data_IF_312875993353
#
_entry.id   IF_312875993353
#
_cell.length_a   1.000
_cell.length_b   1.000
_cell.length_c   1.000
_cell.angle_alpha   90.00
_cell.angle_beta   90.00
_cell.angle_gamma   90.00
#
_symmetry.space_group_name_H-M   'P 1'
#
loop_
_entity.id
_entity.type
_entity.pdbx_description
1 polymer ?
#
# COMPACT_ATOMS: atom_id res chain seq x y z
N UNK A 1 31.43 2.98 -4.11
CA UNK A 1 30.00 3.39 -3.83
C UNK A 1 29.59 3.71 -4.63
N UNK A 2 28.54 4.13 -5.32
CA UNK A 2 27.54 4.43 -5.62
C UNK A 2 26.37 4.93 -5.04
N UNK A 3 25.80 6.37 -4.49
CA UNK A 3 25.22 7.08 -3.62
C UNK A 3 23.60 6.67 -3.53
N UNK A 4 23.18 6.05 -2.44
CA UNK A 4 21.92 5.68 -2.62
C UNK A 4 20.93 6.56 -3.17
N UNK A 5 20.10 6.24 -4.26
CA UNK A 5 19.21 7.45 -4.76
C UNK A 5 18.15 7.39 -3.77
N UNK A 6 18.04 8.52 -2.66
CA UNK A 6 17.16 8.21 -2.24
C UNK A 6 15.65 8.97 -1.83
N UNK A 7 15.02 8.16 -3.52
CA UNK A 7 14.24 8.63 -4.37
C UNK A 7 13.43 6.91 -5.21
N UNK A 8 13.95 5.93 -4.78
CA UNK A 8 13.61 4.39 -5.08
C UNK A 8 12.24 4.30 -5.38
N UNK A 9 11.52 3.72 -6.15
CA UNK A 9 10.20 4.09 -6.49
C UNK A 9 9.69 2.60 -6.53
N UNK A 10 8.78 2.17 -5.62
CA UNK A 10 8.39 0.58 -5.72
C UNK A 10 6.86 0.51 -6.17
N UNK A 11 6.42 0.02 -7.33
CA UNK A 11 5.38 0.16 -8.10
C UNK A 11 4.17 -1.17 -7.66
N UNK A 12 3.22 -1.45 -6.79
CA UNK A 12 2.38 -2.17 -6.18
C UNK A 12 1.14 -2.29 -7.18
N UNK A 13 1.05 -3.58 -7.72
CA UNK A 13 -0.11 -4.24 -8.45
C UNK A 13 -1.40 -4.55 -7.67
N UNK A 14 -2.70 -3.72 -8.03
CA UNK A 14 -3.95 -4.34 -7.49
C UNK A 14 -4.14 -5.36 -8.83
N UNK A 15 -4.57 -6.59 -8.31
CA UNK A 15 -5.01 -7.63 -9.41
C UNK A 15 -6.45 -7.50 -8.86
N UNK A 16 -7.34 -7.91 -10.60
CA UNK A 16 -8.53 -7.58 -9.82
C UNK A 16 -9.22 -9.25 -10.12
N UNK A 17 -10.35 -9.45 -9.81
CA UNK A 17 -11.00 -11.05 -9.71
C UNK A 17 -12.49 -10.61 -9.50
N UNK A 18 -12.84 -11.36 -11.04
CA UNK A 18 -13.88 -11.26 -11.78
C UNK A 18 -13.78 -12.71 -12.01
N UNK A 19 -15.37 -13.28 -12.05
CA UNK A 19 -15.84 -14.52 -12.35
C UNK A 19 -14.94 -16.11 -12.23
N UNK A 20 -13.63 -15.50 -11.35
CA UNK A 20 -12.67 -16.76 -11.10
C UNK A 20 -11.19 -16.59 -11.77
N UNK A 21 -11.22 -15.74 -12.30
CA UNK A 21 -10.39 -14.76 -12.97
C UNK A 21 -9.44 -14.04 -12.46
N UNK A 22 -7.88 -14.08 -12.50
CA UNK A 22 -7.42 -13.16 -12.13
C UNK A 22 -6.69 -12.23 -13.37
N UNK A 23 -7.14 -10.70 -13.36
CA UNK A 23 -6.98 -9.94 -14.22
C UNK A 23 -5.93 -9.33 -14.06
N UNK A 24 -4.45 -9.33 -15.34
CA UNK A 24 -3.36 -8.55 -14.67
C UNK A 24 -3.99 -6.69 -15.40
N UNK A 25 -4.55 -6.38 -15.45
CA UNK A 25 -5.44 -4.99 -16.21
C UNK A 25 -5.26 -4.29 -14.78
N UNK A 26 -4.48 -4.15 -13.81
CA UNK A 26 -4.87 -3.56 -12.40
C UNK A 26 -4.09 -2.09 -12.31
N UNK A 27 -4.52 -1.41 -11.18
CA UNK A 27 -3.94 -0.06 -11.19
C UNK A 27 -2.63 -0.56 -10.27
N UNK A 28 -1.55 0.48 -11.05
CA UNK A 28 -0.48 0.22 -10.16
C UNK A 28 -0.17 1.66 -9.29
N UNK A 29 0.11 1.54 -7.82
CA UNK A 29 0.45 2.12 -6.88
C UNK A 29 1.87 2.50 -6.86
N UNK A 30 2.47 3.70 -6.95
CA UNK A 30 3.61 3.84 -6.79
C UNK A 30 4.26 4.44 -5.12
N UNK A 31 5.04 3.80 -4.21
CA UNK A 31 5.34 4.12 -3.52
C UNK A 31 6.86 4.46 -3.40
N UNK A 32 7.39 5.86 -2.97
CA UNK A 32 8.21 6.15 -2.81
C UNK A 32 9.29 5.32 -1.04
N UNK A 33 10.53 5.37 -1.51
CA UNK A 33 11.13 4.56 -0.68
C UNK A 33 11.49 6.07 0.33
N UNK A 34 11.60 6.04 1.73
CA UNK A 34 11.74 6.93 2.70
C UNK A 34 12.84 6.29 3.58
N UNK A 35 13.97 7.26 3.95
CA UNK A 35 14.69 6.93 5.27
C UNK A 35 13.85 6.55 6.51
N UNK A 36 12.92 7.45 6.56
CA UNK A 36 11.68 7.36 7.18
C UNK A 36 10.59 6.55 7.12
N UNK A 37 10.42 5.23 7.42
CA UNK A 37 9.39 4.29 6.85
C UNK A 37 8.25 4.51 7.93
N UNK A 38 7.23 3.39 7.72
CA UNK A 38 5.93 3.04 8.48
C UNK A 38 6.71 2.58 9.41
N UNK A 39 7.07 1.90 9.26
CA UNK A 39 7.69 0.92 10.67
C UNK A 39 9.00 1.65 11.18
N UNK A 40 9.68 2.40 10.86
CA UNK A 40 10.72 2.95 11.66
C UNK A 40 11.67 3.62 10.74
N UNK A 41 13.28 3.96 11.06
CA UNK A 41 13.66 4.81 10.31
C UNK A 41 15.34 3.67 9.77
N UNK A 42 15.97 3.81 8.70
CA UNK A 42 16.82 2.93 8.24
C UNK A 42 18.22 3.20 8.83
N UNK A 43 18.17 4.62 9.77
CA UNK A 43 19.14 4.68 10.20
C UNK A 43 19.81 4.06 11.79
N UNK A 44 18.48 3.67 12.12
CA UNK A 44 18.44 2.93 13.41
C UNK A 44 19.93 2.14 14.00
N UNK A 45 20.31 2.11 14.95
CA UNK A 45 21.06 1.03 14.90
C UNK A 45 20.39 -0.32 15.16
N UNK A 46 19.57 -0.31 15.39
CA UNK A 46 18.88 -1.47 15.72
C UNK A 46 17.10 -1.49 15.26
N UNK A 47 16.93 -2.32 14.76
CA UNK A 47 15.25 -2.33 14.39
C UNK A 47 14.71 -3.96 14.21
N UNK A 48 13.62 -4.31 14.80
CA UNK A 48 12.77 -4.90 14.76
C UNK A 48 11.23 -5.28 14.38
N UNK A 49 11.01 -5.96 13.23
CA UNK A 49 9.10 -6.21 13.08
C UNK A 49 8.52 -7.23 14.16
N UNK A 50 9.37 -7.64 14.64
CA UNK A 50 8.87 -9.34 15.31
C UNK A 50 9.28 -8.98 17.09
N UNK A 51 9.08 -9.67 17.93
CA UNK A 51 9.40 -9.40 19.18
C UNK A 51 11.13 -9.32 19.35
N UNK A 52 11.51 -8.73 19.92
CA UNK A 52 12.85 -8.60 20.54
C UNK A 52 13.30 -8.85 22.01
N UNK A 53 13.37 -9.76 22.56
CA UNK A 53 14.38 -11.59 21.69
C UNK A 53 13.04 -12.22 21.28
N UNK A 54 13.09 -12.50 19.97
CA UNK A 54 12.50 -13.45 19.50
C UNK A 54 12.21 -14.91 20.00
N UNK A 55 11.18 -14.89 20.28
CA UNK A 55 10.96 -16.64 20.65
C UNK A 55 9.89 -17.25 19.47
N UNK A 56 11.05 -18.02 19.02
CA UNK A 56 9.67 -18.78 18.02
C UNK A 56 9.07 -19.75 18.04
N UNK A 57 9.05 -19.97 19.35
CA UNK A 57 8.02 -21.12 20.19
C UNK A 57 6.41 -20.57 20.59
N UNK A 58 6.72 -19.19 20.55
CA UNK A 58 5.40 -18.18 20.65
C UNK A 58 4.49 -17.92 19.48
N UNK A 59 5.79 -18.00 17.78
CA UNK A 59 5.00 -18.45 16.58
C UNK A 59 3.87 -19.17 16.40
N UNK A 60 2.32 -19.02 15.93
CA UNK A 60 1.28 -19.60 15.51
C UNK A 60 1.87 -20.89 14.32
N UNK A 61 2.76 -19.86 13.58
CA UNK A 61 3.16 -20.30 11.91
C UNK A 61 4.82 -21.23 12.37
N UNK A 62 5.25 -21.46 13.08
CA UNK A 62 7.04 -22.38 13.37
C UNK A 62 6.13 -23.69 12.89
N UNK A 63 5.29 -23.90 12.64
CA UNK A 63 5.02 -25.32 12.09
C UNK A 63 3.37 -24.80 11.23
N UNK A 64 3.65 -25.19 10.05
CA UNK A 64 2.39 -25.36 9.29
C UNK A 64 1.93 -27.19 9.57
N UNK A 65 0.60 -27.36 9.88
CA UNK A 65 -0.10 -28.62 9.94
C UNK A 65 -0.02 -29.20 8.70
N UNK A 66 0.03 -28.83 7.62
CA UNK A 66 0.31 -29.45 5.82
C UNK A 66 1.31 -28.90 5.19
N UNK A 67 2.58 -29.08 5.77
CA UNK A 67 4.02 -28.72 5.35
C UNK A 67 4.50 -29.61 4.34
N UNK A 68 3.60 -30.97 4.78
CA UNK A 68 4.37 -31.99 3.48
C UNK A 68 3.29 -32.92 3.12
N UNK A 69 1.32 -32.73 3.15
CA UNK A 69 0.49 -33.05 2.84
C UNK A 69 0.66 -33.17 1.06
N UNK A 70 1.17 -31.90 0.49
CA UNK A 70 1.19 -32.55 -1.15
C UNK A 70 2.56 -31.70 -1.79
N UNK A 71 2.79 -31.30 -2.89
CA UNK A 71 3.69 -30.54 -3.36
C UNK A 71 3.35 -29.17 -3.05
N UNK A 72 2.60 -28.97 -3.35
CA UNK A 72 1.86 -27.05 -3.38
C UNK A 72 2.05 -26.72 -2.16
N UNK A 73 1.55 -27.65 -1.30
CA UNK A 73 1.66 -27.01 0.35
C UNK A 73 3.02 -26.90 1.01
N UNK A 74 4.15 -28.17 0.71
CA UNK A 74 5.39 -28.28 0.80
C UNK A 74 6.18 -27.18 0.18
N UNK A 75 5.35 -27.21 -1.51
CA UNK A 75 6.31 -25.59 -1.71
C UNK A 75 5.84 -24.32 -1.43
N UNK A 76 4.55 -24.27 -0.93
CA UNK A 76 4.44 -23.09 -0.34
C UNK A 76 4.76 -22.91 0.88
N UNK A 77 5.57 -23.45 1.69
CA UNK A 77 6.11 -23.39 3.03
C UNK A 77 7.91 -23.22 2.39
N UNK A 78 8.57 -24.00 2.06
CA UNK A 78 9.71 -23.90 1.40
C UNK A 78 10.46 -23.06 0.82
N UNK A 79 9.42 -22.61 0.14
CA UNK A 79 9.80 -21.10 -0.62
C UNK A 79 9.50 -19.60 0.52
N UNK A 80 9.22 -19.91 1.73
CA UNK A 80 9.07 -19.09 2.22
C UNK A 80 7.87 -18.09 2.56
N UNK A 81 7.07 -18.39 1.41
CA UNK A 81 5.52 -17.69 1.40
C UNK A 81 4.57 -17.53 2.72
N UNK A 82 4.49 -18.86 2.96
CA UNK A 82 3.68 -18.93 4.54
C UNK A 82 4.36 -18.49 5.44
N UNK A 83 5.57 -18.20 5.93
CA UNK A 83 6.51 -17.37 6.76
C UNK A 83 6.39 -16.01 6.21
N UNK A 84 6.13 -15.36 5.03
CA UNK A 84 6.34 -13.96 4.92
C UNK A 84 4.80 -14.00 5.18
N UNK A 85 3.75 -14.44 4.79
CA UNK A 85 2.19 -13.63 5.15
C UNK A 85 1.75 -13.74 6.49
N UNK A 86 2.30 -14.81 7.18
CA UNK A 86 1.94 -14.85 8.92
C UNK A 86 2.66 -13.67 9.18
N UNK A 87 4.06 -13.41 8.92
CA UNK A 87 4.53 -12.26 9.18
C UNK A 87 4.76 -10.86 8.71
N UNK A 88 4.22 -10.61 7.63
CA UNK A 88 3.28 -9.63 7.04
C UNK A 88 1.98 -9.29 7.97
N UNK A 89 1.15 -10.23 8.45
CA UNK A 89 0.44 -10.06 9.38
C UNK A 89 0.47 -9.38 10.29
N UNK A 90 2.05 -10.22 10.78
CA UNK A 90 2.28 -9.91 11.99
C UNK A 90 2.40 -8.72 12.36
N UNK A 91 3.20 -7.75 11.43
CA UNK A 91 3.57 -6.82 11.46
C UNK A 91 2.66 -5.91 11.06
N UNK A 92 1.48 -5.60 10.16
CA UNK A 92 0.61 -4.42 9.64
C UNK A 92 -0.41 -4.74 10.51
N UNK A 93 -0.76 -6.02 11.19
CA UNK A 93 -2.26 -6.38 12.10
C UNK A 93 -2.17 -6.48 13.27
N UNK A 94 -0.74 -7.14 13.50
CA UNK A 94 -0.84 -8.04 14.91
C UNK A 94 -1.02 -8.61 15.15
N UNK A 95 -1.45 -9.72 14.25
CA UNK A 95 -1.93 -11.01 14.07
C UNK A 95 -1.14 -12.37 13.98
N UNK A 96 -1.17 -12.75 15.19
CA UNK A 96 -0.03 -14.34 15.52
C UNK A 96 -0.94 -15.15 14.82
N UNK A 97 -0.92 -15.66 13.54
CA UNK A 97 -1.72 -16.89 12.53
C UNK A 97 -0.80 -17.64 11.81
N UNK A 98 -1.37 -18.87 11.95
CA UNK A 98 -0.70 -19.86 11.01
C UNK A 98 -1.70 -19.50 9.51
N UNK A 99 -1.03 -19.37 8.76
CA UNK A 99 -1.99 -19.07 7.36
C UNK A 99 -2.27 -20.23 6.80
N UNK A 100 -3.44 -20.67 6.21
CA UNK A 100 -4.21 -21.72 5.68
C UNK A 100 -4.20 -21.69 4.06
N UNK A 101 -2.92 -23.08 3.46
CA UNK A 101 -2.46 -23.05 2.29
C UNK A 101 -3.90 -23.87 1.45
N UNK A 102 -4.27 -24.45 2.18
CA UNK A 102 -6.29 -25.35 1.90
C UNK A 102 -7.50 -23.56 1.92
N UNK A 103 -7.51 -22.84 2.28
CA UNK A 103 -8.12 -21.42 1.81
C UNK A 103 -7.16 -20.86 0.77
N UNK A 104 -5.86 -20.84 0.91
CA UNK A 104 -5.38 -20.45 -0.66
C UNK A 104 -5.42 -20.91 -1.75
N UNK A 105 -5.82 -22.74 -1.24
CA UNK A 105 -6.33 -23.22 -2.29
C UNK A 105 -7.11 -23.17 -3.34
N UNK A 106 -7.96 -23.62 -2.10
CA UNK A 106 -9.46 -23.24 -2.71
C UNK A 106 -10.66 -22.62 -2.70
N UNK A 107 -9.77 -20.87 -2.34
CA UNK A 107 -10.77 -19.58 -2.27
C UNK A 107 -10.32 -18.61 -3.19
N UNK A 108 -9.10 -18.77 -3.71
CA UNK A 108 -8.11 -17.97 -4.67
C UNK A 108 -8.24 -18.29 -6.35
N UNK A 109 -8.54 -17.22 -6.78
CA UNK A 109 -8.84 -17.26 -8.53
C UNK A 109 -8.11 -18.78 -8.94
N UNK A 110 -8.63 -19.27 -10.03
CA UNK A 110 -8.38 -20.92 -10.82
C UNK A 110 -7.27 -20.71 -11.42
N UNK A 111 -7.38 -19.33 -12.68
CA UNK A 111 -6.82 -18.86 -13.36
C UNK A 111 -6.21 -17.65 -13.80
N UNK A 112 -5.14 -17.50 -14.39
CA UNK A 112 -4.73 -15.69 -14.30
C UNK A 112 -5.47 -15.37 -16.05
N UNK A 113 -5.60 -16.47 -16.48
CA UNK A 113 -6.06 -15.77 -18.43
C UNK A 113 -7.11 -17.55 -18.67
N UNK A 114 -8.36 -17.60 -19.33
CA UNK A 114 -8.83 -18.81 -19.17
C UNK A 114 -8.21 -19.95 -19.73
N UNK A 115 -7.03 -19.86 -20.00
CA UNK A 115 -5.85 -21.74 -20.42
C UNK A 115 -4.90 -21.06 -19.68
N UNK A 116 -5.00 -20.51 -18.66
CA UNK A 116 -3.70 -20.69 -17.64
C UNK A 116 -3.86 -20.88 -16.24
N UNK A 117 -4.02 -22.40 -15.69
CA UNK A 117 -3.98 -22.21 -14.26
C UNK A 117 -2.95 -21.79 -13.58
N UNK A 118 -3.65 -21.46 -12.45
CA UNK A 118 -2.33 -20.98 -11.00
C UNK A 118 -1.94 -21.58 -10.56
N UNK A 119 -2.70 -22.76 -10.11
CA UNK A 119 -2.09 -24.09 -9.53
C UNK A 119 -1.94 -25.12 -10.37
N UNK A 120 -1.24 -25.84 -10.38
CA UNK A 120 -0.62 -26.92 -10.92
C UNK A 120 -1.45 -28.37 -10.56
N UNK A 121 -1.44 -29.74 -11.62
CA UNK A 121 -2.55 -30.64 -10.90
C UNK A 121 -1.78 -31.35 -9.13
N UNK A 122 -0.18 -30.41 -9.15
CA UNK A 122 0.12 -31.33 -7.58
C UNK A 122 -0.12 -30.25 -6.88
N UNK A 123 -0.82 -28.89 -6.96
CA UNK A 123 -1.27 -28.20 -6.15
C UNK A 123 0.29 -26.60 -5.83
N UNK A 124 1.13 -26.71 -7.10
CA UNK A 124 2.34 -26.02 -6.92
C UNK A 124 1.74 -24.59 -7.41
N UNK A 125 2.43 -23.37 -7.61
CA UNK A 125 2.07 -21.83 -8.06
C UNK A 125 3.33 -21.40 -8.42
N UNK A 126 3.10 -21.05 -9.84
CA UNK A 126 4.50 -20.69 -10.34
C UNK A 126 5.02 -19.05 -9.82
N UNK A 127 3.74 -18.40 -9.26
CA UNK A 127 3.85 -17.33 -8.51
C UNK A 127 2.98 -17.11 -7.76
N UNK A 128 3.75 -17.36 -6.84
CA UNK A 128 2.45 -17.28 -5.12
C UNK A 128 2.32 -15.57 -4.66
N UNK A 129 3.56 -14.46 -5.42
CA UNK A 129 3.03 -13.31 -5.01
C UNK A 129 1.63 -12.63 -5.62
N UNK A 130 1.28 -13.41 -7.24
CA UNK A 130 0.07 -12.85 -7.61
C UNK A 130 -1.44 -13.37 -6.94
N UNK A 131 -0.90 -13.90 -5.96
CA UNK A 131 -2.15 -14.65 -5.06
C UNK A 131 -2.00 -14.20 -3.92
N UNK A 132 -1.10 -14.09 -2.96
CA UNK A 132 -0.67 -14.32 -1.56
C UNK A 132 -2.07 -14.06 -0.67
N UNK A 133 -2.35 -12.54 -0.88
CA UNK A 133 -2.82 -11.98 -0.27
C UNK A 133 -4.38 -11.32 -1.26
N UNK A 134 -4.57 -11.86 -2.39
CA UNK A 134 -5.62 -11.10 -3.19
C UNK A 134 -7.13 -11.86 -2.33
N UNK A 135 -6.78 -12.85 -1.95
CA UNK A 135 -8.16 -13.36 -1.28
C UNK A 135 -8.65 -13.23 0.27
N UNK A 136 -7.12 -12.53 0.74
CA UNK A 136 -7.03 -12.69 2.53
C UNK A 136 -7.13 -14.20 2.83
N UNK A 137 -5.74 -13.91 3.81
CA UNK A 137 -5.64 -15.26 4.45
C UNK A 137 -6.47 -15.26 5.75
N UNK A 138 -6.29 -16.49 6.11
CA UNK A 138 -7.70 -17.31 7.19
C UNK A 138 -5.96 -18.11 8.03
N UNK A 139 -6.69 -18.47 8.83
CA UNK A 139 -6.14 -19.19 10.20
C UNK A 139 -5.99 -20.77 9.83
N UNK A 140 -4.98 -21.59 9.51
CA UNK A 140 -5.19 -23.18 9.38
C UNK A 140 -6.19 -23.67 10.36
N UNK A 141 -6.24 -22.87 11.80
CA UNK A 141 -6.88 -23.34 13.09
C UNK A 141 -8.26 -23.23 12.95
N UNK A 142 -8.97 -22.16 12.11
CA UNK A 142 -10.02 -22.17 11.64
C UNK A 142 -10.39 -23.18 10.03
N UNK A 143 -9.92 -22.82 9.02
CA UNK A 143 -9.81 -23.38 7.80
C UNK A 143 -10.23 -24.81 7.97
N UNK A 144 -8.99 -25.59 8.65
CA UNK A 144 -8.92 -26.62 8.34
C UNK A 144 -7.27 -27.20 7.76
N UNK A 145 -7.37 -28.61 7.85
CA UNK A 145 -6.13 -29.14 7.76
C UNK A 145 -6.37 -30.52 6.70
N UNK A 146 -7.22 -30.34 6.13
CA UNK A 146 -7.68 -31.32 4.68
C UNK A 146 -8.22 -30.52 3.46
N UNK A 147 -7.96 -31.08 2.32
CA UNK A 147 -8.82 -30.52 0.99
C UNK A 147 -10.49 -30.75 1.16
N UNK A 148 -10.96 -29.53 0.85
CA UNK A 148 -12.92 -30.06 0.30
C UNK A 148 -12.37 -30.88 -0.65
N UNK A 149 -13.84 -31.82 -0.88
CA UNK A 149 -14.05 -32.65 -2.07
C UNK A 149 -14.28 -31.12 -3.25
N UNK A 150 -13.93 -31.50 -4.80
CA UNK A 150 -14.15 -30.55 -5.48
C UNK A 150 -13.58 -29.25 -5.21
N UNK A 151 -12.13 -28.78 -4.70
CA UNK A 151 -11.72 -27.70 -4.36
C UNK A 151 -12.82 -26.67 -4.17
N UNK A 152 -13.69 -26.70 -3.00
CA UNK A 152 -14.68 -25.93 -2.67
C UNK A 152 -14.58 -24.67 -2.01
N UNK A 153 -14.60 -23.18 -1.71
CA UNK A 153 -14.37 -22.70 -1.11
C UNK A 153 -15.08 -23.02 0.17
N UNK A 154 -14.86 -22.90 1.54
CA UNK A 154 -15.59 -23.26 2.25
C UNK A 154 -15.67 -21.65 3.08
N UNK A 155 -16.97 -21.37 3.58
CA UNK A 155 -17.59 -20.39 4.26
C UNK A 155 -17.41 -20.16 5.45
N UNK A 156 -16.66 -21.49 6.41
CA UNK A 156 -17.13 -21.37 7.59
C UNK A 156 -16.04 -20.73 8.35
N UNK A 157 -14.96 -20.03 7.39
CA UNK A 157 -14.10 -19.04 8.13
C UNK A 157 -13.95 -17.74 7.61
N UNK A 158 -15.51 -17.19 6.55
CA UNK A 158 -15.47 -16.22 5.91
C UNK A 158 -15.51 -15.17 6.42
N UNK A 159 -15.76 -14.82 7.71
CA UNK A 159 -15.52 -13.73 8.29
C UNK A 159 -14.25 -12.96 9.02
N UNK A 160 -13.53 -13.91 8.71
CA UNK A 160 -11.71 -13.69 9.62
C UNK A 160 -11.11 -14.50 8.00
N UNK A 161 -10.89 -13.96 7.06
CA UNK A 161 -10.09 -13.24 5.81
C UNK A 161 -9.18 -11.81 6.40
N UNK A 162 -7.74 -11.87 6.64
CA UNK A 162 -7.04 -10.57 6.86
C UNK A 162 -6.41 -10.30 5.91
N UNK A 163 -5.66 -9.06 5.66
CA UNK A 163 -4.54 -8.63 4.36
C UNK A 163 -5.25 -8.46 3.26
N UNK A 164 -6.42 -8.51 2.93
CA UNK A 164 -7.07 -8.57 1.49
C UNK A 164 -6.82 -7.12 1.07
N UNK A 165 -6.25 -6.12 2.15
CA UNK A 165 -6.01 -4.83 1.83
C UNK A 165 -4.42 -4.41 0.80
N UNK A 166 -3.69 -5.60 1.77
CA UNK A 166 -1.89 -5.92 0.96
C UNK A 166 -1.47 -6.28 -0.60
N UNK A 167 -0.82 -5.31 -0.88
CA UNK A 167 -0.61 -5.54 -1.81
C UNK A 167 1.35 -6.15 -2.23
N UNK A 168 1.58 -7.11 -2.84
CA UNK A 168 2.55 -6.76 -3.32
C UNK A 168 3.07 -6.87 -4.98
N UNK A 169 4.56 -6.63 -4.30
CA UNK A 169 5.36 -6.37 -5.53
C UNK A 169 6.87 -7.26 -5.31
N UNK A 170 7.59 -7.30 -6.34
CA UNK A 170 8.80 -8.10 -6.72
C UNK A 170 9.61 -7.31 -6.83
N UNK A 171 10.90 -6.95 -6.81
CA UNK A 171 12.06 -5.97 -6.90
C UNK A 171 13.06 -7.25 -7.20
N UNK A 172 14.53 -6.41 -7.80
CA UNK A 172 15.71 -6.91 -8.35
C UNK A 172 16.80 -7.15 -7.22
N UNK A 173 17.61 -6.90 -7.08
CA UNK A 173 18.65 -7.16 -6.26
C UNK A 173 18.75 -5.42 -5.64
N UNK A 174 19.46 -6.58 -4.26
CA UNK A 174 19.20 -5.01 -2.82
C UNK A 174 20.69 -5.11 -2.54
N UNK A 175 20.78 -3.79 -1.85
CA UNK A 175 22.31 -4.16 -1.05
C UNK A 175 21.98 -4.10 0.67
N UNK A 176 22.64 -4.36 1.74
CA UNK A 176 22.20 -4.05 3.22
C UNK A 176 21.42 -2.94 3.63
N UNK A 177 21.97 -1.74 2.71
CA UNK A 177 20.73 -0.42 3.22
C UNK A 177 19.87 -0.61 2.64
N UNK A 178 19.61 -0.94 1.42
CA UNK A 178 18.74 -1.10 0.47
C UNK A 178 17.78 -1.95 1.09
N UNK A 179 18.11 -3.03 1.91
CA UNK A 179 17.60 -3.86 2.57
C UNK A 179 16.47 -3.02 3.89
N UNK A 180 17.60 -2.70 5.07
CA UNK A 180 16.72 -1.72 5.58
C UNK A 180 16.00 -0.95 5.37
N UNK A 181 16.05 0.10 4.28
CA UNK A 181 14.64 0.79 3.69
C UNK A 181 13.69 0.29 3.70
N UNK A 182 13.90 -1.07 2.68
CA UNK A 182 12.45 -1.89 2.76
C UNK A 182 11.91 -2.79 4.02
N UNK A 183 12.59 -2.57 4.53
CA UNK A 183 11.86 -3.34 5.91
C UNK A 183 11.39 -2.51 6.50
N UNK A 184 11.88 -0.88 6.82
CA UNK A 184 11.48 -0.04 7.76
C UNK A 184 9.88 0.62 6.79
N UNK A 185 9.94 0.56 5.81
CA UNK A 185 9.20 1.00 4.60
C UNK A 185 7.83 -0.14 4.12
N UNK A 186 7.99 -0.93 4.11
CA UNK A 186 6.71 -2.43 4.03
C UNK A 186 7.04 -3.60 4.87
N UNK A 187 7.39 -3.59 5.46
CA UNK A 187 7.56 -4.28 6.69
C UNK A 187 8.66 -5.60 6.30
N UNK A 188 8.53 -7.05 6.81
CA UNK A 188 9.41 -8.39 6.18
C UNK A 188 9.72 -8.09 5.08
N UNK A 189 11.02 -8.86 4.47
CA UNK A 189 11.19 -8.56 3.23
C UNK A 189 11.65 -9.92 2.83
N UNK A 190 11.04 -10.64 1.38
CA UNK A 190 11.14 -12.29 1.44
C UNK A 190 12.11 -11.55 0.16
N UNK A 191 13.02 -12.88 0.47
CA UNK A 191 14.17 -12.75 -0.73
C UNK A 191 14.38 -14.27 -0.84
N UNK A 192 15.19 -13.94 -2.53
CA UNK A 192 15.58 -15.85 -3.52
C UNK A 192 16.97 -15.50 -3.43
N UNK A 193 18.01 -16.09 -3.15
CA UNK A 193 19.38 -16.36 -3.08
C UNK A 193 19.47 -17.25 -3.71
N UNK A 194 20.43 -17.40 -4.45
CA UNK A 194 20.68 -18.67 -5.53
C UNK A 194 21.67 -19.92 -5.26
N UNK A 195 22.27 -19.41 -4.29
CA UNK A 195 23.02 -20.39 -3.26
C UNK A 195 22.48 -21.00 -2.12
N UNK A 196 21.62 -20.33 -1.00
CA UNK A 196 21.28 -20.31 0.21
C UNK A 196 19.83 -20.38 0.69
N UNK A 197 19.11 -20.46 -0.41
CA UNK A 197 17.57 -20.48 0.10
C UNK A 197 17.36 -19.23 -0.23
N UNK A 198 15.46 -19.39 0.35
CA UNK A 198 14.95 -18.02 0.54
C UNK A 198 14.90 -17.86 2.14
N UNK A 199 15.23 -16.64 2.11
CA UNK A 199 15.31 -15.89 3.28
C UNK A 199 14.22 -14.60 3.52
N UNK A 200 13.46 -14.84 4.83
CA UNK A 200 12.50 -13.87 5.18
C UNK A 200 13.49 -13.15 6.11
N UNK A 201 13.90 -12.01 5.83
CA UNK A 201 13.73 -10.54 6.93
C UNK A 201 13.34 -9.62 7.39
N UNK A 202 12.94 -9.69 8.39
CA UNK A 202 12.30 -8.72 9.50
C UNK A 202 13.50 -7.83 10.82
N UNK A 203 14.48 -7.69 10.31
CA UNK A 203 14.73 -6.84 11.35
C UNK A 203 16.92 -6.66 11.16
N UNK A 204 17.69 -6.01 12.03
CA UNK A 204 18.63 -5.93 11.97
C UNK A 204 18.94 -5.37 13.65
N UNK A 205 20.40 -5.50 14.13
CA UNK A 205 20.84 -5.58 15.52
C UNK A 205 22.22 -4.83 14.82
N UNK A 206 23.05 -4.77 16.26
CA UNK A 206 25.00 -4.13 15.82
C UNK A 206 25.67 -5.36 15.15
N UNK A 207 25.17 -6.57 15.33
CA UNK A 207 25.67 -7.74 14.61
C UNK A 207 25.46 -8.07 13.16
N UNK A 208 23.81 -7.65 12.33
CA UNK A 208 24.12 -8.51 11.02
C UNK A 208 22.22 -7.86 11.03
N UNK A 209 21.65 -8.55 10.22
CA UNK A 209 20.57 -8.41 9.45
C UNK A 209 19.93 -9.53 10.44
N UNK A 210 18.49 -9.51 10.28
CA UNK A 210 17.69 -10.77 11.37
C UNK A 210 17.00 -11.04 10.30
N UNK A 211 16.89 -12.52 9.76
CA UNK A 211 16.43 -13.52 9.40
C UNK A 211 15.81 -14.29 9.82
N UNK A 212 14.28 -15.19 8.58
CA UNK A 212 14.14 -16.28 9.39
C UNK A 212 13.83 -17.46 7.80
N UNK A 213 13.96 -18.49 7.90
CA UNK A 213 14.27 -19.86 7.02
C UNK A 213 13.71 -20.87 8.12
N UNK A 214 13.52 -21.87 6.90
CA UNK A 214 13.31 -23.40 7.08
C UNK A 214 14.33 -24.29 6.77
N UNK A 215 14.17 -24.92 7.94
CA UNK A 215 15.26 -26.22 7.58
C UNK A 215 14.94 -27.34 6.45
N UNK A 216 16.11 -28.43 6.47
CA UNK A 216 15.62 -29.20 5.88
C UNK A 216 13.90 -30.10 6.04
N UNK A 217 14.56 -30.38 7.44
CA UNK A 217 12.70 -30.59 8.32
C UNK A 217 11.18 -30.01 8.19
N UNK A 218 11.82 -28.94 7.94
CA UNK A 218 10.47 -27.84 7.68
C UNK A 218 10.41 -26.85 8.99
N UNK A 219 11.45 -26.44 9.88
CA UNK A 219 11.23 -25.94 11.14
C UNK A 219 11.64 -24.93 11.04
N UNK A 220 11.16 -23.82 11.50
CA UNK A 220 11.33 -22.45 11.54
C UNK A 220 12.62 -22.23 11.96
N UNK A 221 13.34 -21.78 11.88
CA UNK A 221 14.78 -21.17 12.69
C UNK A 221 14.93 -19.46 12.10
N UNK A 222 15.61 -19.15 12.72
CA UNK A 222 16.28 -17.90 12.68
C UNK A 222 17.37 -17.50 13.19
N UNK A 223 18.42 -17.02 12.33
CA UNK A 223 19.94 -16.56 12.34
C UNK A 223 19.85 -14.92 12.03
N UNK A 224 21.27 -14.43 11.75
CA UNK A 224 21.54 -13.52 10.95
C UNK A 224 22.77 -13.56 10.39
N UNK A 225 22.89 -12.47 9.47
CA UNK A 225 23.85 -12.24 8.59
C UNK A 225 24.80 -10.77 8.75
N UNK A 226 26.49 -10.46 8.61
CA UNK A 226 26.74 -9.35 8.78
C UNK A 226 26.49 -8.44 7.58
N UNK A 227 26.55 -9.64 6.10
CA UNK A 227 26.08 -8.84 4.93
C UNK A 227 25.30 -9.78 3.98
N UNK A 228 24.28 -9.14 3.18
CA UNK A 228 23.69 -9.80 2.23
C UNK A 228 24.64 -10.20 1.03
N UNK A 229 24.54 -12.11 1.13
CA UNK A 229 24.78 -12.45 0.09
C UNK A 229 23.62 -11.74 -1.27
N UNK A 230 24.32 -12.07 -2.96
CA UNK A 230 23.72 -11.89 -3.75
C UNK A 230 21.85 -12.11 -3.58
N UNK A 231 21.21 -10.97 -3.78
CA UNK A 231 19.83 -10.71 -3.79
C UNK A 231 19.48 -11.11 -5.11
N UNK A 232 18.50 -12.00 -5.29
CA UNK A 232 18.41 -12.58 -6.79
C UNK A 232 17.11 -11.45 -7.17
N UNK A 233 16.26 -11.44 -6.46
CA UNK A 233 15.04 -10.85 -6.13
C UNK A 233 14.24 -10.62 -4.75
N UNK A 234 13.47 -9.51 -4.21
CA UNK A 234 12.97 -9.79 -3.22
C UNK A 234 10.60 -9.25 -3.31
N UNK A 235 10.67 -9.38 -1.99
CA UNK A 235 8.80 -9.64 -2.33
C UNK A 235 8.76 -8.83 -1.05
N UNK A 236 8.12 -7.79 -0.83
CA UNK A 236 7.83 -6.98 -0.24
C UNK A 236 6.30 -6.65 -0.53
N UNK A 237 5.44 -5.94 0.99
CA UNK A 237 3.87 -5.65 0.83
C UNK A 237 3.86 -4.07 1.30
N UNK A 238 2.59 -4.12 0.96
CA UNK A 238 2.26 -2.73 1.22
C UNK A 238 1.04 -2.34 1.50
N UNK A 239 0.10 -2.04 2.47
CA UNK A 239 -0.82 -1.80 2.62
C UNK A 239 -1.88 -0.72 2.00
N UNK A 240 -2.78 -0.90 1.03
CA UNK A 240 -3.27 -0.38 -0.09
C UNK A 240 -4.30 0.69 0.74
N UNK A 241 -4.59 1.34 1.34
CA UNK A 241 -5.13 2.62 1.93
C UNK A 241 -6.33 3.28 0.53
N UNK A 242 -7.62 2.86 0.51
CA UNK A 242 -8.20 3.81 -0.49
C UNK A 242 -8.83 5.11 0.27
N UNK A 243 -8.44 6.20 -0.20
CA UNK A 243 -7.86 7.03 -0.08
C UNK A 243 -9.55 7.88 -0.02
N UNK A 244 -10.45 7.29 -1.05
CA UNK A 244 -12.04 7.54 -0.84
C UNK A 244 -12.85 6.72 -0.14
N UNK A 245 -12.22 6.02 0.86
CA UNK A 245 -13.69 5.08 1.61
C UNK A 245 -12.63 4.52 3.10
N UNK A 246 -11.90 4.22 2.68
CA UNK A 246 -10.77 4.01 4.09
C UNK A 246 -10.12 5.01 4.82
N UNK A 247 -10.29 6.20 4.25
CA UNK A 247 -8.97 6.95 5.37
C UNK A 247 -10.13 7.51 6.52
N UNK A 248 -9.00 7.93 7.39
CA UNK A 248 -9.37 7.72 8.89
C UNK A 248 -8.06 8.85 9.33
N UNK A 249 -8.51 9.71 10.38
CA UNK A 249 -8.19 11.22 11.18
C UNK A 249 -6.78 10.87 11.21
N UNK A 250 -6.28 9.13 11.28
CA UNK A 250 -4.42 9.39 11.68
C UNK A 250 -3.99 9.19 10.21
N UNK A 251 -4.61 8.50 8.90
CA UNK A 251 -3.99 8.34 7.80
C UNK A 251 -3.04 9.87 7.43
N UNK A 252 -1.64 9.24 6.96
CA UNK A 252 -0.75 10.01 6.94
C UNK A 252 -0.97 10.75 5.31
N UNK A 253 -0.40 12.10 5.54
CA UNK A 253 -0.24 12.88 4.24
C UNK A 253 0.09 12.12 2.54
N UNK A 254 0.96 11.54 3.05
CA UNK A 254 2.12 10.61 2.20
C UNK A 254 0.87 9.62 1.80
N UNK A 255 0.67 8.68 2.38
CA UNK A 255 -0.57 7.62 2.02
C UNK A 255 -1.94 8.05 1.08
N UNK A 256 -2.37 9.35 1.73
CA UNK A 256 -3.28 9.81 1.25
C UNK A 256 -3.32 11.52 1.29
N UNK A 257 -2.90 12.50 -0.05
CA UNK A 257 -3.08 13.31 -0.28
C UNK A 257 -4.28 14.64 0.47
N UNK A 258 -3.84 15.70 1.22
CA UNK A 258 -5.04 15.93 1.59
C UNK A 258 -5.77 16.89 0.78
N UNK A 259 -7.21 16.86 0.62
CA UNK A 259 -7.89 17.21 -0.91
C UNK A 259 -7.69 18.70 -0.44
N UNK A 260 -8.09 19.51 -1.14
CA UNK A 260 -7.93 21.14 -2.01
C UNK A 260 -8.94 21.29 -0.91
N UNK A 261 -8.56 22.57 0.07
CA UNK A 261 -9.90 23.42 0.99
C UNK A 261 -10.93 23.76 -0.37
N UNK A 262 -10.65 24.31 -1.58
CA UNK A 262 -11.43 24.98 -2.50
C UNK A 262 -12.21 23.65 -2.90
N UNK A 263 -12.19 22.41 -3.27
CA UNK A 263 -12.69 21.96 -2.68
C UNK A 263 -14.13 20.86 -1.82
N UNK A 264 -14.87 21.87 -1.48
CA UNK A 264 -15.51 21.64 -0.11
C UNK A 264 -16.20 20.27 0.09
N UNK A 265 -16.39 19.53 -1.03
CA UNK A 265 -17.15 18.51 -0.66
C UNK A 265 -16.21 17.11 -0.63
N UNK A 266 -14.84 17.22 -1.13
CA UNK A 266 -13.99 16.19 -0.72
C UNK A 266 -13.24 16.43 0.53
N UNK A 267 -13.10 17.89 0.96
CA UNK A 267 -12.05 18.68 1.96
C UNK A 267 -13.31 18.09 3.39
N UNK A 268 -14.77 18.34 3.15
CA UNK A 268 -15.68 17.99 4.48
C UNK A 268 -16.04 16.54 4.23
N UNK A 269 -15.13 15.95 3.68
CA UNK A 269 -15.99 14.45 3.60
C UNK A 269 -14.71 13.63 3.91
N UNK A 270 -13.24 13.71 4.06
CA UNK A 270 -12.15 13.48 4.58
C UNK A 270 -11.96 14.02 6.30
N UNK A 271 -11.63 12.90 6.92
CA UNK A 271 -12.36 13.25 8.47
C UNK A 271 -10.72 13.77 8.92
N UNK A 272 -9.70 14.11 8.06
CA UNK A 272 -8.43 14.36 8.85
C UNK A 272 -8.36 16.32 8.59
N UNK A 273 -9.59 16.78 8.00
CA UNK A 273 -9.73 18.13 7.65
C UNK A 273 -10.40 18.64 8.98
N UNK A 274 -11.15 17.82 9.83
CA UNK A 274 -11.49 18.42 10.99
C UNK A 274 -10.25 19.48 12.21
N UNK A 275 -10.94 20.24 12.86
CA UNK A 275 -9.96 20.90 13.66
C UNK A 275 -8.63 19.92 14.22
N UNK A 276 -7.82 20.38 14.18
CA UNK A 276 -6.34 19.99 14.75
C UNK A 276 -5.85 18.94 14.00
N UNK A 277 -7.19 18.16 13.15
CA UNK A 277 -6.58 17.12 11.75
C UNK A 277 -5.22 17.40 11.01
N UNK A 278 -4.97 16.33 10.30
CA UNK A 278 -3.75 16.39 9.86
C UNK A 278 -3.81 17.05 8.21
N UNK A 279 -5.12 17.38 7.87
CA UNK A 279 -5.30 18.91 6.62
C UNK A 279 -6.11 19.34 7.10
N UNK A 280 -6.20 19.87 7.97
CA UNK A 280 -6.50 21.27 8.59
C UNK A 280 -6.14 22.09 8.23
N UNK A 281 -6.74 23.09 7.52
CA UNK A 281 -6.24 24.39 6.86
C UNK A 281 -7.48 25.50 7.32
N UNK A 282 -6.64 25.94 8.15
CA UNK A 282 -7.49 27.24 8.53
C UNK A 282 -7.86 28.03 8.37
N UNK A 283 -9.06 28.10 7.53
CA UNK A 283 -9.82 29.05 6.97
C UNK A 283 -10.19 30.40 7.52
N UNK A 284 -9.10 31.21 6.91
CA UNK A 284 -8.82 32.86 7.68
C UNK A 284 -9.92 33.26 6.80
N UNK A 285 -10.78 33.73 8.02
CA UNK A 285 -12.02 34.36 8.01
C UNK A 285 -12.35 34.93 6.32
N UNK A 286 -13.31 34.85 4.97
CA UNK A 286 -12.93 35.42 4.40
C UNK A 286 -13.07 37.16 4.50
N UNK A 287 -12.65 37.93 4.18
CA UNK A 287 -12.79 39.71 3.86
C UNK A 287 -14.25 40.18 3.62
N UNK A 288 -14.71 40.67 4.88
CA UNK A 288 -16.27 40.81 4.66
C UNK A 288 -16.11 41.71 3.31
N UNK A 289 -17.20 41.47 2.62
CA UNK A 289 -17.59 41.95 1.26
C UNK A 289 -17.84 43.58 1.35
N UNK A 290 -16.35 44.06 1.00
CA UNK A 290 -16.38 46.14 1.06
C UNK A 290 -18.24 45.91 0.40
N UNK A 291 -18.86 46.63 1.25
CA UNK A 291 -20.19 47.08 1.62
C UNK A 291 -20.16 48.26 0.56
N UNK A 292 -20.87 47.44 -0.79
CA UNK A 292 -20.86 48.70 -2.07
C UNK A 292 -21.22 49.90 -1.49
N UNK A 293 -20.62 51.14 -2.19
CA UNK A 293 -21.17 52.38 -1.56
C UNK A 293 -22.72 52.73 -1.98
N UNK A 294 -23.29 52.50 -0.65
CA UNK A 294 -25.15 53.42 -1.57
C UNK A 294 -25.26 54.52 -2.38
N UNK A 295 -25.89 54.62 -3.43
CA UNK A 295 -25.99 55.35 -4.66
C UNK A 295 -26.68 56.64 -3.48
N UNK A 296 -26.04 57.71 -2.95
CA UNK A 296 -26.41 59.38 -2.87
C UNK A 296 -27.59 59.33 -3.69
N UNK A 297 -28.98 58.99 -3.50
CA UNK A 297 -29.89 59.99 -4.10
C UNK A 297 -30.08 61.07 -4.16
N UNK A 298 -29.49 61.64 -4.88
CA UNK A 298 -29.75 63.60 -4.89
C UNK A 298 -30.53 63.39 -5.40
N UNK A 299 -32.09 64.06 -4.60
CA UNK A 299 -33.05 64.48 -5.55
C UNK A 299 -33.19 66.17 -6.48
N UNK A 300 -32.93 66.48 -7.45
CA UNK A 300 -33.45 67.80 -8.00
C UNK A 300 -32.93 67.34 -9.34
N UNK A 301 -33.75 67.73 -10.60
CA UNK A 301 -34.89 68.78 -10.64
C UNK A 301 -34.76 68.92 -12.21
N UNK A 302 -36.20 68.57 -12.41
CA UNK A 302 -36.38 69.19 -14.04
C UNK A 302 -36.33 70.41 -14.76
N UNK A 303 -35.11 70.37 -15.57
CA UNK A 303 -34.90 71.30 -16.71
C UNK A 303 -34.44 70.93 -18.29
N UNK A 304 -35.28 70.59 -19.11
CA UNK A 304 -35.16 69.99 -20.42
C UNK A 304 -35.02 71.28 -20.84
N UNK A 305 -34.51 71.36 -22.21
CA UNK A 305 -33.97 72.63 -23.10
C UNK A 305 -33.22 73.50 -22.84
N UNK A 306 -32.13 73.55 -23.14
CA UNK A 306 -30.84 74.67 -23.88
C UNK A 306 -29.62 74.11 -24.00
N UNK A 307 -29.33 73.87 -25.26
CA UNK A 307 -27.99 73.82 -25.92
C UNK A 307 -27.93 72.85 -27.13
N UNK A 308 -28.90 72.78 -28.24
CA UNK A 308 -28.72 72.57 -29.15
C UNK A 308 -28.07 73.40 -30.30
N UNK A 309 -27.01 74.23 -29.67
CA UNK A 309 -26.13 75.59 -30.55
C UNK A 309 -25.08 75.95 -30.30
N UNK A 310 -24.26 74.82 -29.39
CA UNK A 310 -22.42 75.20 -29.58
C UNK A 310 -21.88 74.02 -30.38
N UNK A 311 -22.41 73.76 -30.78
CA UNK A 311 -21.69 71.95 -31.55
C UNK A 311 -21.81 72.29 -33.31
N UNK A 312 -22.56 73.65 -33.84
CA UNK A 312 -22.23 74.24 -35.44
C UNK A 312 -20.97 75.20 -35.57
N UNK A 313 -20.82 76.04 -34.45
CA UNK A 313 -19.94 77.19 -34.63
C UNK A 313 -18.30 76.68 -34.71
N UNK A 314 -18.16 75.62 -34.23
CA UNK A 314 -16.71 75.52 -34.36
C UNK A 314 -15.89 74.17 -35.25
N UNK A 315 -17.12 73.75 -36.40
CA UNK A 315 -16.81 73.36 -37.80
C UNK A 315 -16.79 74.00 -38.54
N UNK A 316 -16.85 75.43 -38.48
CA UNK A 316 -17.46 76.49 -39.78
C UNK A 316 -15.57 76.77 -40.49
N UNK A 317 -14.37 76.67 -39.33
CA UNK A 317 -13.16 77.54 -39.74
C UNK A 317 -12.30 76.16 -40.29
N UNK A 318 -13.35 74.41 -39.71
CA UNK A 318 -11.91 73.37 -40.32
C UNK A 318 -12.51 72.86 -41.92
N UNK A 319 -12.97 73.57 -43.22
CA UNK A 319 -13.56 73.33 -43.89
C UNK A 319 -13.57 74.74 -44.93
N UNK A 320 -12.27 75.62 -44.70
CA UNK A 320 -12.21 77.00 -45.75
C UNK A 320 -10.66 76.52 -45.77
N UNK A 321 -9.77 76.06 -45.57
CA UNK A 321 -8.43 75.48 -46.07
C UNK A 321 -8.36 74.01 -46.50
N UNK A 322 -8.67 74.53 -48.37
CA UNK A 322 -8.33 73.58 -49.61
C UNK A 322 -9.37 73.67 -50.39
#
# INVERSE_FOLDING_TARGET
MMPLQSNAIESFRKYIFADGILTPTGTNFDVTVQEQGQFGSSDASQFTLLPDPLNINNLKWKTSSVYDQTVGSKQFADSMFYDFQASVLYAYKQLNIAPSYWHMYECHPRTETPNKDIFGVDGTVTNWASITFQSGVCDEACYGNTASTGRVCRASCSKQTYGGDLLLTQGGSLTADGMKQRLVNFGPVLVFTVTEGNRLYYGWNTTGLLYLYRNQQGQLMQTQEEEITQVMNYIISYQFIDCTKDIKVDTPKEDCPCPDSADKAAYKADPRTEVDGICYVRVQPEPEPVPEPKPIVVAAGSIRTSLAVMAVVMLIPLLLMW
#
